data_IF_532765090184
#
_entry.id   IF_532765090184
#
_cell.length_a   1.000
_cell.length_b   1.000
_cell.length_c   1.000
_cell.angle_alpha   90.00
_cell.angle_beta   90.00
_cell.angle_gamma   90.00
#
_symmetry.space_group_name_H-M   'P 1'
#
loop_
_entity.id
_entity.type
_entity.pdbx_description
1 polymer ?
#
# COMPACT_ATOMS: atom_id res chain seq x y z
N UNK A 1 11.04 18.84 -23.89
CA UNK A 1 10.29 18.67 -22.92
C UNK A 1 11.37 17.04 -23.00
N UNK A 2 11.41 16.44 -21.99
CA UNK A 2 12.00 15.09 -21.42
C UNK A 2 10.84 14.88 -20.52
N UNK A 3 10.32 13.36 -21.35
CA UNK A 3 8.75 13.43 -20.54
C UNK A 3 9.32 13.04 -19.08
N UNK A 4 9.15 13.43 -18.17
CA UNK A 4 8.72 13.69 -16.93
C UNK A 4 8.14 12.07 -15.80
N UNK A 5 8.93 11.34 -15.63
CA UNK A 5 8.54 10.42 -14.63
C UNK A 5 7.70 10.47 -13.71
N UNK A 6 6.22 9.77 -14.25
CA UNK A 6 4.86 10.55 -13.10
C UNK A 6 5.12 9.26 -11.59
N UNK A 7 4.69 9.83 -10.87
CA UNK A 7 4.43 9.50 -9.60
C UNK A 7 3.30 8.29 -9.55
N UNK A 8 2.40 8.02 -10.62
CA UNK A 8 1.77 7.05 -10.87
C UNK A 8 2.76 6.02 -11.62
N UNK A 9 3.67 6.39 -12.13
CA UNK A 9 4.74 5.69 -13.30
C UNK A 9 5.74 4.81 -11.88
N UNK A 10 5.95 5.79 -11.20
CA UNK A 10 7.34 5.30 -10.12
C UNK A 10 6.22 4.03 -8.88
N UNK A 11 4.97 4.64 -8.95
CA UNK A 11 4.37 3.55 -7.92
C UNK A 11 3.86 2.54 -9.01
N UNK A 12 3.63 2.44 -10.03
CA UNK A 12 3.86 1.39 -10.77
C UNK A 12 4.54 0.61 -11.45
N UNK A 13 5.83 0.77 -10.95
CA UNK A 13 7.12 -0.05 -11.01
C UNK A 13 7.12 -0.42 -9.66
N UNK A 14 6.47 -0.26 -8.73
CA UNK A 14 6.24 -0.90 -7.50
C UNK A 14 5.18 -2.20 -7.42
N UNK A 15 4.22 -1.97 -8.69
CA UNK A 15 3.14 -3.10 -8.78
C UNK A 15 3.59 -3.97 -9.81
N UNK A 16 4.99 -4.25 -10.15
CA UNK A 16 4.89 -5.43 -11.24
C UNK A 16 5.79 -6.50 -10.39
N UNK A 17 5.76 -7.64 -10.70
CA UNK A 17 6.49 -8.69 -10.07
C UNK A 17 7.38 -9.16 -11.32
N UNK A 18 8.66 -8.85 -10.78
CA UNK A 18 9.68 -9.89 -11.84
C UNK A 18 9.78 -10.71 -11.64
N UNK A 19 8.83 -11.81 -10.67
CA UNK A 19 8.83 -13.48 -10.76
C UNK A 19 7.19 -13.81 -10.34
N UNK A 20 6.82 -13.67 -12.10
CA UNK A 20 5.61 -14.84 -12.43
C UNK A 20 6.43 -16.24 -12.32
N UNK A 21 6.55 -16.39 -10.89
CA UNK A 21 7.46 -17.92 -10.99
C UNK A 21 5.48 -18.69 -10.99
N UNK A 22 5.06 -19.49 -11.73
CA UNK A 22 3.44 -20.20 -11.56
C UNK A 22 3.93 -20.98 -10.22
N UNK A 23 2.85 -20.71 -9.14
CA UNK A 23 2.69 -21.10 -8.08
C UNK A 23 2.40 -22.53 -8.51
N UNK A 24 1.70 -23.27 -9.50
CA UNK A 24 1.32 -24.66 -9.93
C UNK A 24 2.80 -25.54 -10.04
N UNK A 25 3.70 -24.97 -10.43
CA UNK A 25 5.15 -25.54 -10.51
C UNK A 25 6.23 -25.41 -9.21
N UNK A 26 5.63 -24.32 -8.33
CA UNK A 26 6.08 -24.27 -7.25
C UNK A 26 5.72 -25.38 -6.09
N UNK A 27 5.23 -25.96 -6.13
CA UNK A 27 4.43 -27.21 -5.21
C UNK A 27 4.25 -28.63 -5.98
N UNK A 28 4.87 -28.90 -7.11
CA UNK A 28 5.19 -30.37 -7.47
C UNK A 28 6.46 -31.04 -6.46
N UNK A 29 7.24 -30.63 -6.00
CA UNK A 29 8.30 -30.99 -5.46
C UNK A 29 8.12 -30.87 -3.76
N UNK A 30 7.13 -30.72 -3.40
CA UNK A 30 7.37 -30.08 -1.91
C UNK A 30 8.05 -31.05 -0.76
N UNK A 31 8.61 -32.26 -0.95
CA UNK A 31 9.64 -32.92 -0.43
C UNK A 31 11.11 -32.25 -0.62
N UNK A 32 11.21 -31.24 -1.53
CA UNK A 32 12.76 -30.63 -1.44
C UNK A 32 12.89 -29.50 -0.78
N UNK A 33 13.96 -29.79 -0.07
CA UNK A 33 14.19 -28.65 1.08
C UNK A 33 14.82 -27.70 0.41
N UNK A 34 15.38 -27.03 -0.51
CA UNK A 34 15.85 -26.36 -1.42
C UNK A 34 14.62 -25.73 -1.88
N UNK A 35 13.67 -25.87 -2.21
CA UNK A 35 12.57 -25.23 -2.55
C UNK A 35 11.83 -25.09 -1.91
N UNK A 36 11.83 -25.25 -0.37
CA UNK A 36 11.23 -24.73 0.42
C UNK A 36 11.77 -22.95 1.01
N UNK A 37 13.77 -23.73 0.86
CA UNK A 37 14.10 -22.05 1.23
C UNK A 37 14.03 -20.90 0.33
N UNK A 38 13.68 -21.22 -0.69
CA UNK A 38 13.37 -20.60 -2.18
C UNK A 38 12.36 -20.20 -2.14
N UNK A 39 10.60 -20.56 -1.86
CA UNK A 39 9.95 -20.15 -1.45
C UNK A 39 9.85 -18.88 -0.51
N UNK A 40 10.44 -19.22 0.48
CA UNK A 40 10.70 -18.95 1.94
C UNK A 40 11.13 -17.52 1.88
N UNK A 41 12.40 -17.43 0.88
CA UNK A 41 13.45 -16.36 0.53
C UNK A 41 12.11 -15.23 -0.30
N UNK A 42 11.71 -16.24 -1.64
CA UNK A 42 10.47 -15.50 -2.56
C UNK A 42 10.06 -14.69 -1.60
N UNK A 43 8.93 -15.69 -0.92
CA UNK A 43 7.88 -14.84 -0.01
C UNK A 43 8.75 -13.41 1.23
N UNK A 44 10.04 -13.59 2.08
CA UNK A 44 10.50 -12.37 2.43
C UNK A 44 11.50 -11.57 1.23
N UNK A 45 11.44 -11.61 0.58
CA UNK A 45 12.12 -10.56 -0.21
C UNK A 45 10.90 -9.82 -1.27
N UNK A 46 9.99 -9.00 -0.20
CA UNK A 46 9.49 -8.27 -0.70
C UNK A 46 10.32 -7.26 -1.26
N UNK A 47 9.70 -6.39 -2.60
CA UNK A 47 10.81 -5.51 -3.36
C UNK A 47 10.77 -4.00 -1.86
N UNK A 48 12.14 -3.75 -2.26
CA UNK A 48 12.15 -2.41 -1.02
C UNK A 48 11.24 -1.59 -1.54
N UNK A 49 11.04 -0.62 -0.60
CA UNK A 49 9.69 0.63 -1.20
C UNK A 49 10.38 1.47 -1.85
N UNK A 50 10.28 1.73 -3.12
CA UNK A 50 10.37 2.69 -3.57
C UNK A 50 10.89 4.34 -3.26
N UNK A 51 11.71 4.74 -3.42
CA UNK A 51 11.85 6.75 -2.49
C UNK A 51 11.22 7.17 -3.81
N UNK A 52 9.97 8.01 -3.21
CA UNK A 52 9.37 8.76 -4.32
C UNK A 52 10.17 10.07 -4.32
N UNK A 53 11.08 10.36 -5.41
CA UNK A 53 11.60 12.09 -5.11
C UNK A 53 10.26 12.74 -5.31
N UNK A 54 11.19 14.17 -4.34
CA UNK A 54 10.17 15.29 -3.69
C UNK A 54 9.24 15.43 -5.27
N UNK A 55 10.12 16.39 -5.99
CA UNK A 55 9.82 17.02 -6.90
C UNK A 55 8.57 16.17 -7.79
N UNK A 56 8.10 15.04 -8.24
CA UNK A 56 7.33 14.14 -8.56
C UNK A 56 6.13 14.06 -7.55
N UNK A 57 6.45 13.77 -6.34
CA UNK A 57 5.80 13.86 -5.37
C UNK A 57 4.44 15.39 -5.16
N UNK A 58 5.56 16.26 -5.14
CA UNK A 58 4.97 17.87 -5.23
C UNK A 58 4.08 18.22 -6.84
N UNK A 59 4.46 17.88 -7.72
CA UNK A 59 3.57 17.79 -8.88
C UNK A 59 2.23 16.96 -8.67
N UNK A 60 2.33 16.09 -7.91
CA UNK A 60 0.78 15.04 -8.05
C UNK A 60 0.17 15.64 -6.99
N UNK A 61 0.61 16.28 -5.71
CA UNK A 61 0.58 16.86 -4.68
C UNK A 61 -0.94 18.07 -5.22
N UNK A 62 0.44 19.14 -5.86
CA UNK A 62 -0.02 19.68 -6.67
C UNK A 62 -1.41 19.67 -7.31
N UNK A 63 -1.27 18.69 -8.47
CA UNK A 63 -2.60 18.43 -8.98
C UNK A 63 -3.44 17.98 -8.68
N UNK A 64 -4.02 17.41 -7.00
CA UNK A 64 -4.76 16.75 -6.97
C UNK A 64 -5.48 18.08 -6.00
N UNK A 65 -4.48 19.13 -5.57
CA UNK A 65 -5.20 20.45 -4.98
C UNK A 65 -5.68 21.28 -5.72
N UNK A 66 -5.12 21.34 -7.21
CA UNK A 66 -6.07 22.26 -8.17
C UNK A 66 -7.52 21.29 -8.57
N UNK A 67 -7.57 20.29 -9.02
CA UNK A 67 -8.16 19.43 -9.60
C UNK A 67 -9.45 19.28 -8.48
N UNK A 68 -9.44 19.37 -7.13
CA UNK A 68 -10.29 19.84 -6.21
C UNK A 68 -10.71 20.84 -5.41
N UNK A 69 -9.98 21.88 -5.78
CA UNK A 69 -10.08 23.52 -5.43
C UNK A 69 -11.93 23.81 -5.98
N UNK A 70 -12.29 24.50 -4.73
CA UNK A 70 -13.41 24.76 -4.75
C UNK A 70 -14.57 24.07 -4.25
N UNK A 71 -14.52 22.58 -3.99
CA UNK A 71 -15.43 21.83 -3.36
C UNK A 71 -15.05 21.90 -1.65
N UNK A 72 -14.04 22.30 -1.13
CA UNK A 72 -14.28 22.54 0.56
C UNK A 72 -15.18 23.43 0.59
N UNK A 73 -15.50 24.51 1.83
CA UNK A 73 -15.77 25.53 2.24
C UNK A 73 -14.25 26.07 2.92
N UNK A 74 -14.73 27.43 3.18
CA UNK A 74 -13.46 28.13 3.39
C UNK A 74 -13.17 28.04 4.73
N UNK A 75 -11.94 27.55 5.18
CA UNK A 75 -11.15 26.89 6.11
C UNK A 75 -11.29 25.56 6.30
N UNK A 76 -11.76 24.76 6.07
CA UNK A 76 -12.18 23.10 6.10
C UNK A 76 -10.37 22.62 4.62
N UNK A 77 -9.96 21.79 5.76
CA UNK A 77 -8.60 21.31 5.15
C UNK A 77 -9.20 19.97 3.79
N UNK A 78 -8.89 20.42 2.56
CA UNK A 78 -8.90 19.71 1.65
C UNK A 78 -8.47 18.49 2.03
N UNK A 79 -9.16 17.21 2.16
CA UNK A 79 -8.07 16.14 2.64
C UNK A 79 -8.32 15.02 1.34
N UNK A 80 -8.59 15.57 0.12
CA UNK A 80 -8.77 14.51 -1.05
C UNK A 80 -7.36 14.49 -1.81
N UNK A 81 -6.26 15.04 -1.13
CA UNK A 81 -5.07 15.50 -2.27
C UNK A 81 -4.34 13.59 -1.28
N UNK A 82 -4.27 13.82 0.02
CA UNK A 82 -4.35 12.67 1.05
C UNK A 82 -4.80 11.39 0.61
N UNK A 83 -6.08 11.74 0.68
CA UNK A 83 -6.77 10.11 0.10
C UNK A 83 -6.56 9.92 -0.98
N UNK A 84 -5.97 10.57 -1.89
CA UNK A 84 -5.68 10.24 -3.19
C UNK A 84 -4.15 9.65 -3.01
N UNK A 85 -3.43 10.26 -2.34
CA UNK A 85 -1.89 9.51 -1.61
C UNK A 85 -2.24 8.52 -1.20
N UNK A 86 -2.63 8.15 0.02
CA UNK A 86 -3.09 7.00 0.34
C UNK A 86 -3.53 6.04 -0.44
N UNK A 87 -4.71 6.08 -1.52
CA UNK A 87 -4.95 5.13 -2.43
C UNK A 87 -3.98 4.66 -3.40
N UNK A 88 -3.06 6.03 -4.13
CA UNK A 88 -1.75 5.04 -4.33
C UNK A 88 -0.95 4.63 -3.62
N UNK A 89 -0.53 4.57 -2.45
CA UNK A 89 0.22 3.91 -1.40
C UNK A 89 -0.03 2.80 -1.20
N UNK A 90 -1.83 2.38 -1.46
CA UNK A 90 -2.11 1.31 -0.76
C UNK A 90 -2.73 0.56 -1.82
N UNK A 91 -2.37 0.57 -3.33
CA UNK A 91 -2.32 -0.35 -4.45
C UNK A 91 -1.57 -1.49 -4.25
N UNK A 92 -0.08 -1.55 -3.65
CA UNK A 92 0.38 -2.71 -3.60
C UNK A 92 0.10 -3.40 -2.67
N UNK A 93 -0.57 -3.14 -2.01
CA UNK A 93 -1.50 -4.05 -0.39
C UNK A 93 -2.47 -5.11 -1.04
N UNK A 94 -2.81 -4.86 -2.18
CA UNK A 94 -3.78 -6.05 -2.19
C UNK A 94 -2.35 -7.08 -3.12
N UNK A 95 -1.23 -6.89 -3.85
CA UNK A 95 -0.34 -7.55 -4.18
C UNK A 95 0.33 -8.21 -2.89
N UNK A 96 0.54 -7.65 -1.94
CA UNK A 96 1.01 -8.11 -0.37
C UNK A 96 0.08 -9.68 -0.44
N UNK A 97 -1.12 -8.90 -0.33
CA UNK A 97 -2.29 -10.02 0.39
C UNK A 97 -2.34 -11.21 -0.52
N UNK A 98 -2.34 -11.26 -1.75
CA UNK A 98 -2.55 -12.36 -2.75
C UNK A 98 -1.44 -13.25 -2.74
N UNK A 99 -0.29 -12.42 -2.26
CA UNK A 99 1.50 -13.44 -2.85
C UNK A 99 1.24 -13.95 -1.05
N UNK A 100 0.95 -13.15 -0.24
CA UNK A 100 0.19 -14.27 1.18
C UNK A 100 -0.31 -15.12 1.20
N UNK A 101 -1.87 -15.01 0.68
CA UNK A 101 -2.54 -16.23 0.53
C UNK A 101 -2.18 -17.42 -0.34
N UNK A 102 -0.95 -17.35 -1.44
CA UNK A 102 -0.86 -18.20 -2.02
C UNK A 102 0.28 -19.05 -1.09
N UNK A 103 1.38 -18.24 -0.77
CA UNK A 103 2.35 -19.06 0.10
C UNK A 103 1.83 -19.96 1.21
N UNK A 104 0.49 -19.18 1.99
CA UNK A 104 -0.26 -19.66 3.22
C UNK A 104 -1.29 -20.99 2.42
N UNK A 105 -1.52 -20.84 1.36
CA UNK A 105 -2.00 -21.45 0.67
C UNK A 105 -1.41 -23.22 0.56
N UNK A 106 -0.27 -22.93 -0.42
CA UNK A 106 0.66 -23.83 -0.19
C UNK A 106 1.42 -24.30 0.64
N UNK A 107 1.18 -24.04 2.12
CA UNK A 107 1.95 -24.31 3.29
C UNK A 107 0.98 -25.07 3.63
N UNK A 108 -0.12 -25.00 3.98
CA UNK A 108 -1.50 -25.52 3.66
C UNK A 108 -1.94 -26.87 3.52
N UNK A 109 -1.78 -27.06 1.94
CA UNK A 109 -1.83 -28.46 0.80
C UNK A 109 -0.87 -29.42 1.56
N UNK A 110 0.44 -28.84 1.74
CA UNK A 110 1.87 -29.27 2.12
C UNK A 110 1.65 -30.38 3.15
N UNK A 111 0.65 -29.45 4.40
CA UNK A 111 0.51 -30.09 5.70
C UNK A 111 -0.22 -30.91 5.57
N UNK A 112 -1.40 -30.44 5.11
CA UNK A 112 -2.67 -31.65 5.11
C UNK A 112 -2.12 -32.92 3.88
N UNK A 113 -1.45 -32.62 2.91
CA UNK A 113 -0.82 -33.99 2.38
C UNK A 113 -0.42 -35.19 3.05
N UNK A 114 0.84 -34.59 4.09
CA UNK A 114 1.39 -35.28 4.93
C UNK A 114 0.83 -35.50 6.10
N UNK A 115 -0.12 -35.55 6.95
CA UNK A 115 -1.28 -35.43 7.58
C UNK A 115 -1.93 -36.78 6.80
N UNK A 116 -2.26 -36.51 5.85
CA UNK A 116 -3.49 -37.67 5.22
C UNK A 116 -2.52 -38.60 4.99
N UNK A 117 -1.06 -38.58 4.93
CA UNK A 117 0.20 -39.70 4.62
C UNK A 117 0.12 -40.47 5.83
N UNK A 118 0.38 -39.74 6.56
CA UNK A 118 0.38 -40.42 8.36
C UNK A 118 -1.21 -40.85 9.11
N UNK A 119 -2.01 -40.29 8.24
CA UNK A 119 -3.27 -40.71 9.13
C UNK A 119 -4.56 -41.57 8.93
N UNK A 120 -3.98 -42.38 7.27
CA UNK A 120 -5.51 -42.63 6.40
C UNK A 120 -4.52 -43.42 5.75
N UNK A 121 -5.29 -44.62 5.75
CA UNK A 121 -4.62 -46.30 5.25
C UNK A 121 -5.23 -45.46 3.85
N UNK A 122 -3.61 -45.95 2.99
CA UNK A 122 -3.38 -45.90 0.87
C UNK A 122 -4.59 -46.29 0.49
N UNK A 123 -5.24 -47.12 0.75
CA UNK A 123 -6.98 -47.41 -0.09
C UNK A 123 -7.77 -46.02 -0.08
N UNK A 124 -7.60 -45.40 1.23
CA UNK A 124 -9.43 -44.59 0.98
C UNK A 124 -8.66 -43.05 0.63
N UNK A 125 -7.17 -43.03 1.02
CA UNK A 125 -6.87 -41.69 1.26
C UNK A 125 -7.19 -40.42 -0.04
N UNK A 126 -7.06 -41.15 -1.30
CA UNK A 126 -7.60 -40.55 -2.27
C UNK A 126 -9.09 -40.04 -2.26
N UNK A 127 -10.17 -40.86 -2.06
CA UNK A 127 -11.39 -40.67 -1.39
C UNK A 127 -11.47 -39.60 -0.24
N UNK A 128 -11.07 -39.38 0.56
CA UNK A 128 -10.82 -38.51 1.74
C UNK A 128 -10.52 -37.20 1.44
N UNK A 129 -9.31 -37.26 0.54
CA UNK A 129 -8.86 -35.79 0.20
C UNK A 129 -9.42 -35.33 -1.02
N UNK A 130 -10.15 -36.63 -1.68
CA UNK A 130 -11.03 -35.33 -3.04
C UNK A 130 -11.99 -35.04 -2.62
N UNK A 131 -13.18 -35.90 -1.69
CA UNK A 131 -14.15 -35.58 -1.38
C UNK A 131 -14.42 -34.95 -0.36
N UNK A 132 -13.43 -35.15 0.96
CA UNK A 132 -13.32 -34.07 2.06
C UNK A 132 -12.81 -33.35 1.98
N UNK A 133 -11.45 -33.29 2.35
CA UNK A 133 -10.65 -32.53 2.48
C UNK A 133 -10.73 -31.32 1.31
N UNK A 134 -10.45 -31.73 -0.17
CA UNK A 134 -10.07 -30.85 -0.97
C UNK A 134 -11.54 -29.46 -0.75
N UNK A 135 -12.32 -30.35 -0.62
CA UNK A 135 -14.12 -29.68 -0.49
C UNK A 135 -13.91 -28.00 1.01
N UNK A 136 -13.89 -28.89 1.54
CA UNK A 136 -13.56 -28.03 3.13
C UNK A 136 -12.25 -26.92 2.53
N UNK A 137 -11.46 -27.26 2.18
CA UNK A 137 -10.39 -26.19 2.19
C UNK A 137 -10.82 -25.42 1.06
N UNK A 138 -11.54 -25.58 -0.60
CA UNK A 138 -11.85 -24.69 -1.35
C UNK A 138 -12.69 -23.46 -0.40
N UNK A 139 -13.55 -23.97 0.17
CA UNK A 139 -14.29 -23.15 1.84
C UNK A 139 -13.63 -22.18 1.63
N UNK A 140 -12.66 -22.70 2.80
CA UNK A 140 -12.02 -21.95 3.50
C UNK A 140 -10.87 -20.53 2.67
N UNK A 141 -10.62 -21.34 1.63
CA UNK A 141 -9.82 -20.40 0.73
C UNK A 141 -10.64 -19.39 0.05
N UNK A 142 -11.97 -19.56 -0.39
CA UNK A 142 -13.04 -18.55 -0.51
C UNK A 142 -13.13 -16.96 0.27
N UNK A 143 -13.90 -18.00 1.60
CA UNK A 143 -13.66 -17.19 2.84
C UNK A 143 -12.51 -16.25 3.07
N UNK A 144 -11.37 -16.87 3.34
CA UNK A 144 -10.20 -16.11 3.24
C UNK A 144 -9.50 -15.33 2.05
N UNK A 145 -10.06 -15.22 1.12
CA UNK A 145 -9.96 -14.55 -0.22
C UNK A 145 -10.36 -13.05 0.11
N UNK A 146 -12.00 -13.76 0.35
CA UNK A 146 -13.19 -12.66 0.53
C UNK A 146 -12.56 -11.61 1.75
N UNK A 147 -11.95 -12.48 2.88
CA UNK A 147 -11.54 -11.38 3.75
C UNK A 147 -10.71 -10.99 3.43
N UNK A 148 -9.94 -11.26 2.74
CA UNK A 148 -8.65 -10.24 2.41
C UNK A 148 -8.96 -9.26 1.61
N UNK A 149 -9.69 -9.20 0.73
CA UNK A 149 -10.36 -8.25 -0.30
C UNK A 149 -11.48 -7.06 0.49
N UNK A 150 -12.10 -7.74 1.65
CA UNK A 150 -12.89 -6.88 2.38
C UNK A 150 -11.82 -5.96 3.22
N UNK A 151 -10.57 -6.61 3.61
CA UNK A 151 -9.58 -5.72 4.47
C UNK A 151 -9.25 -4.67 3.35
N UNK A 152 -8.47 -5.21 2.61
CA UNK A 152 -7.72 -4.16 1.29
C UNK A 152 -8.96 -3.10 0.73
N UNK A 153 -9.60 -3.37 0.18
CA UNK A 153 -10.76 -2.68 -0.11
C UNK A 153 -11.30 -1.36 0.88
N UNK A 154 -11.80 -1.43 2.31
CA UNK A 154 -11.55 -1.00 3.45
C UNK A 154 -10.19 0.16 3.22
N UNK A 155 -9.34 -0.51 3.56
CA UNK A 155 -8.04 0.85 3.52
C UNK A 155 -8.02 1.57 2.06
N UNK A 156 -8.57 1.07 0.84
CA UNK A 156 -8.39 1.60 -0.57
C UNK A 156 -9.63 3.35 -0.42
N UNK A 157 -10.66 2.68 0.49
CA UNK A 157 -11.84 3.74 0.65
C UNK A 157 -12.15 4.35 2.14
N UNK A 158 -11.25 4.28 2.83
CA UNK A 158 -10.75 4.94 4.48
C UNK A 158 -10.55 6.40 4.10
N UNK A 159 -11.02 7.14 4.73
CA UNK A 159 -10.69 8.54 5.18
C UNK A 159 -9.62 8.65 5.64
N UNK A 160 -8.24 9.45 5.69
CA UNK A 160 -7.20 8.67 6.43
C UNK A 160 -7.32 9.45 7.59
N UNK A 161 -7.87 10.54 7.89
CA UNK A 161 -8.05 10.75 9.34
C UNK A 161 -8.42 9.81 10.27
N UNK A 162 -9.01 8.91 9.67
CA UNK A 162 -9.23 7.75 10.73
C UNK A 162 -8.34 6.86 10.97
N UNK A 163 -7.10 7.29 10.82
CA UNK A 163 -5.97 5.91 11.07
C UNK A 163 -4.91 7.41 11.88
N UNK A 164 -5.18 8.48 11.70
CA UNK A 164 -4.43 9.70 12.86
C UNK A 164 -4.99 9.86 13.93
N UNK A 165 -6.30 9.54 14.45
CA UNK A 165 -6.76 9.64 15.74
C UNK A 165 -5.62 8.48 16.39
N UNK A 166 -5.48 7.36 16.48
CA UNK A 166 -4.92 5.98 16.72
C UNK A 166 -3.76 5.69 17.08
N UNK A 167 -2.53 6.16 16.50
CA UNK A 167 -1.34 6.03 15.66
C UNK A 167 -0.69 7.56 16.45
N UNK A 168 -1.07 8.44 16.87
CA UNK A 168 -0.72 9.69 17.75
C UNK A 168 -0.67 9.88 19.23
N UNK A 169 0.32 9.21 19.85
CA UNK A 169 1.08 10.06 21.20
C UNK A 169 2.47 10.78 20.82
N UNK A 170 2.35 11.99 20.93
CA UNK A 170 3.54 12.69 20.83
C UNK A 170 4.55 11.94 21.49
N UNK A 171 5.44 11.10 20.50
CA UNK A 171 6.78 11.27 21.38
C UNK A 171 7.89 12.08 20.36
N UNK A 172 8.53 12.87 21.46
CA UNK A 172 9.09 13.94 22.06
C UNK A 172 10.69 14.46 20.54
N UNK A 173 10.24 13.21 19.57
CA UNK A 173 11.77 13.87 18.31
C UNK A 173 11.26 13.63 17.30
N UNK A 174 9.91 13.55 16.66
CA UNK A 174 10.08 13.56 15.61
C UNK A 174 8.73 14.52 15.10
N UNK A 175 8.57 15.76 15.91
CA UNK A 175 7.95 17.20 15.45
C UNK A 175 8.98 17.79 15.05
N UNK A 176 10.14 17.71 15.31
CA UNK A 176 10.93 19.00 14.57
C UNK A 176 11.45 18.77 13.28
N UNK A 177 12.18 18.08 12.73
CA UNK A 177 11.98 17.60 11.60
C UNK A 177 10.99 17.49 10.58
N UNK A 178 9.57 17.69 10.86
CA UNK A 178 8.70 17.89 10.27
C UNK A 178 8.08 19.44 10.59
N UNK A 179 7.94 19.70 11.35
CA UNK A 179 7.82 21.44 11.40
C UNK A 179 9.22 22.31 9.97
N UNK A 180 10.08 21.35 9.85
CA UNK A 180 10.92 21.88 9.24
C UNK A 180 10.89 21.39 7.70
N UNK A 181 9.72 20.30 7.76
CA UNK A 181 8.92 19.86 6.06
C UNK A 181 8.35 21.18 5.72
N UNK A 182 6.99 21.30 6.55
CA UNK A 182 6.31 22.21 6.53
C UNK A 182 6.71 23.66 6.41
N UNK A 183 7.65 24.07 7.03
CA UNK A 183 8.27 25.73 6.74
C UNK A 183 8.45 25.45 5.21
N UNK A 184 9.49 24.17 5.25
CA UNK A 184 9.92 24.33 3.67
C UNK A 184 9.15 24.51 2.67
N UNK A 185 7.78 23.41 2.74
CA UNK A 185 6.62 23.86 1.98
C UNK A 185 6.34 25.21 1.81
N UNK A 186 6.01 25.96 2.94
CA UNK A 186 5.61 27.08 2.80
C UNK A 186 6.69 27.93 2.46
N UNK A 187 7.80 28.43 2.82
CA UNK A 187 8.80 28.80 1.82
C UNK A 187 8.97 28.97 0.59
N UNK A 188 8.86 26.87 0.10
CA UNK A 188 8.65 26.97 -1.52
C UNK A 188 7.51 27.61 -2.10
N UNK A 189 6.44 27.48 -1.59
CA UNK A 189 5.18 27.97 -1.63
C UNK A 189 5.41 30.04 -1.77
N UNK A 190 5.58 30.21 -1.14
CA UNK A 190 5.79 32.03 -0.82
C UNK A 190 7.14 32.11 -1.77
N UNK A 191 8.08 31.79 -2.68
CA UNK A 191 8.83 31.87 -3.36
C UNK A 191 7.87 31.77 -5.33
N UNK A 192 7.31 30.35 -4.86
CA UNK A 192 6.14 30.04 -6.43
C UNK A 192 5.44 31.81 -6.42
N UNK A 193 4.97 31.75 -5.53
CA UNK A 193 4.09 33.14 -5.54
C UNK A 193 4.92 34.59 -6.07
N UNK A 194 5.97 34.37 -5.78
CA UNK A 194 7.07 35.70 -6.13
C UNK A 194 7.00 35.84 -7.22
N UNK A 195 7.54 34.66 -8.48
CA UNK A 195 7.76 34.68 -9.39
C UNK A 195 6.79 34.89 -10.17
N UNK A 196 5.66 34.93 -9.98
CA UNK A 196 4.42 35.59 -10.96
C UNK A 196 3.63 36.18 -10.54
N UNK A 197 3.43 37.58 -10.46
CA UNK A 197 2.60 38.85 -9.81
C UNK A 197 1.60 38.93 -10.60
N UNK A 198 1.81 38.54 -11.76
CA UNK A 198 0.22 38.95 -12.70
C UNK A 198 -0.97 37.46 -12.74
N UNK A 199 -0.45 36.66 -12.10
CA UNK A 199 -1.61 35.21 -12.49
C UNK A 199 -2.59 34.55 -10.86
N UNK A 200 -2.08 35.49 -9.56
CA UNK A 200 -3.11 34.95 -9.07
C UNK A 200 -3.48 35.87 -7.56
N UNK A 201 -4.97 36.06 -7.38
CA UNK A 201 -5.30 36.75 -6.39
C UNK A 201 -5.13 35.66 -4.88
N UNK A 202 -5.13 36.87 -4.14
CA UNK A 202 -4.65 36.45 -2.70
C UNK A 202 -5.19 35.72 -2.20
N UNK A 203 -6.63 35.40 -2.50
CA UNK A 203 -7.25 33.65 -1.67
C UNK A 203 -6.68 32.58 -2.17
N UNK A 204 -5.41 32.38 -3.18
CA UNK A 204 -4.88 31.15 -3.66
C UNK A 204 -3.79 30.59 -2.08
N UNK A 205 -3.30 32.09 -1.99
CA UNK A 205 -2.07 31.16 -0.93
C UNK A 205 -2.32 30.53 0.58
N UNK A 206 -3.73 31.47 0.62
CA UNK A 206 -4.18 31.12 2.25
C UNK A 206 -4.63 29.82 1.96
N UNK A 207 -5.32 29.18 0.92
CA UNK A 207 -5.91 28.06 0.78
C UNK A 207 -4.63 26.46 0.79
N UNK A 208 -3.91 27.21 -0.44
CA UNK A 208 -2.34 26.28 -0.38
C UNK A 208 -1.90 26.70 0.55
N UNK A 209 -1.41 26.92 1.55
CA UNK A 209 -0.74 26.96 2.88
C UNK A 209 -1.44 25.85 3.83
N UNK A 210 -2.73 25.84 4.02
CA UNK A 210 -3.77 25.34 4.97
C UNK A 210 -3.59 23.79 4.16
N UNK A 211 -3.85 23.29 3.18
CA UNK A 211 -3.78 22.54 2.36
C UNK A 211 -2.05 21.78 2.36
N UNK A 212 -1.44 22.59 2.48
CA UNK A 212 0.34 21.84 2.23
C UNK A 212 0.40 22.00 4.11
N UNK A 213 -0.41 22.63 5.27
CA UNK A 213 0.18 22.06 6.42
C UNK A 213 -1.02 21.03 6.96
N UNK A 214 -2.19 20.84 6.39
CA UNK A 214 -2.60 19.54 6.32
C UNK A 214 -2.55 18.33 6.14
N UNK A 215 -1.95 18.36 4.93
CA UNK A 215 -1.34 17.26 4.08
C UNK A 215 0.35 16.76 4.81
N UNK A 216 1.09 17.72 5.07
CA UNK A 216 2.33 17.63 6.22
C UNK A 216 1.69 16.90 6.89
N UNK A 217 0.87 17.30 7.75
CA UNK A 217 0.02 16.85 9.20
C UNK A 217 -0.77 15.38 8.76
N UNK A 218 -1.20 15.13 7.44
CA UNK A 218 -1.77 13.64 7.36
C UNK A 218 0.07 12.34 6.80
N UNK A 219 0.96 13.14 6.15
CA UNK A 219 1.91 12.43 6.35
C UNK A 219 3.11 12.58 6.81
N UNK A 220 3.04 12.97 8.17
CA UNK A 220 3.17 12.51 9.82
C UNK A 220 3.19 11.23 10.09
N UNK A 221 2.12 10.82 9.23
CA UNK A 221 1.89 9.30 10.26
C UNK A 221 2.30 8.10 8.95
N UNK A 222 3.68 8.58 8.27
CA UNK A 222 3.93 7.18 7.00
C UNK A 222 5.46 7.12 7.69
N UNK A 223 5.86 8.14 7.91
CA UNK A 223 7.16 7.96 7.92
C UNK A 223 7.81 7.53 9.51
N UNK A 224 6.74 7.32 10.51
CA UNK A 224 7.33 6.87 12.11
C UNK A 224 7.30 5.46 12.13
N UNK A 225 6.77 4.03 10.93
CA UNK A 225 7.05 3.02 10.60
C UNK A 225 7.54 2.49 10.02
N UNK A 226 8.89 2.93 9.70
CA UNK A 226 10.01 2.17 9.17
C UNK A 226 11.74 2.35 10.33
#
# INVERSE_FOLDING_TARGET
MEDGVSVADIFALDNHPESTVLVEDLFRDIDSPALLDEITRAYYTHRKPVLVPWGPLMEFMTSEVVRWKGRDGPRDTNASPTRALFKEQSKPWLWIVESHCIAVWGAIRTFVSLALRHSVHPSIRAGVRRNIVNSALNELRRDFEHKCREIVDGFTDVHPAQFVSHAWQPRGEGTNRMLEIVDKIMEWASRAASEDPESTGETNHSHFASAAESWALANVCLEVSS
#
